data_IF_101889850417
#
_entry.id   IF_101889850417
#
_cell.length_a   1.000
_cell.length_b   1.000
_cell.length_c   1.000
_cell.angle_alpha   90.00
_cell.angle_beta   90.00
_cell.angle_gamma   90.00
#
_symmetry.space_group_name_H-M   'P 1'
#
loop_
_entity.id
_entity.type
_entity.pdbx_description
1 polymer ?
#
# COMPACT_ATOMS: atom_id res chain seq x y z
N UNK A 1 19.66 10.12 -8.78
CA UNK A 1 19.03 10.57 -8.05
C UNK A 1 17.82 11.30 -7.81
N UNK A 2 16.58 11.29 -7.99
CA UNK A 2 15.71 12.45 -7.81
C UNK A 2 14.14 12.30 -6.58
N UNK A 3 13.59 13.54 -6.36
CA UNK A 3 12.99 13.02 -5.47
C UNK A 3 11.27 14.33 -6.02
N UNK A 4 10.52 13.03 -6.63
CA UNK A 4 9.34 13.66 -6.98
C UNK A 4 8.16 13.18 -6.33
N UNK A 5 7.74 14.58 -5.65
CA UNK A 5 6.32 14.78 -5.21
C UNK A 5 5.42 14.29 -5.82
N UNK A 6 4.41 13.78 -5.23
CA UNK A 6 3.18 13.32 -5.93
C UNK A 6 2.12 14.24 -5.34
N UNK A 7 1.55 15.15 -6.48
CA UNK A 7 0.35 16.31 -6.49
C UNK A 7 -1.03 15.73 -7.54
N UNK A 8 -2.09 14.98 -7.03
CA UNK A 8 -2.52 14.60 -5.43
C UNK A 8 -1.91 13.27 -5.12
N UNK A 9 -2.00 13.43 -3.90
CA UNK A 9 -1.31 12.26 -3.01
C UNK A 9 -2.34 11.06 -3.16
N UNK A 10 -1.48 10.10 -3.00
CA UNK A 10 -1.83 8.56 -3.86
C UNK A 10 -2.64 8.10 -2.78
N UNK A 11 -3.82 7.47 -2.46
CA UNK A 11 -3.96 5.85 -1.77
C UNK A 11 -3.38 4.87 -1.54
N UNK A 12 -2.97 4.78 -0.83
CA UNK A 12 -1.92 3.43 -0.88
C UNK A 12 -1.81 2.88 0.16
N UNK A 13 -1.63 1.11 0.70
CA UNK A 13 -1.23 0.08 1.36
C UNK A 13 -0.05 -0.52 1.54
N UNK A 14 1.14 -0.25 2.68
CA UNK A 14 1.95 -0.31 2.98
C UNK A 14 2.16 -1.64 3.93
N UNK A 15 2.84 -2.93 3.10
CA UNK A 15 2.49 -3.95 3.33
C UNK A 15 3.05 -3.85 5.49
N UNK A 16 2.64 -4.13 6.41
CA UNK A 16 3.30 -4.52 7.67
C UNK A 16 2.94 -3.15 8.11
N UNK A 17 2.34 -1.54 7.84
CA UNK A 17 1.97 -0.52 8.15
C UNK A 17 0.82 -0.34 8.06
N UNK A 18 -0.28 -0.67 7.19
CA UNK A 18 -1.59 -0.69 6.55
C UNK A 18 -1.53 0.91 5.53
N UNK A 19 -3.07 1.13 5.47
CA UNK A 19 -3.29 2.36 4.57
C UNK A 19 -2.54 4.09 5.05
N UNK A 20 -2.40 4.04 3.39
CA UNK A 20 -1.48 5.88 4.40
C UNK A 20 -2.04 6.56 2.67
N UNK A 21 -1.78 7.73 2.76
CA UNK A 21 -1.11 8.61 1.83
C UNK A 21 0.58 8.82 0.99
N UNK A 22 0.72 8.52 0.10
CA UNK A 22 1.68 8.75 -0.45
C UNK A 22 2.01 9.84 -1.07
N UNK A 23 2.84 10.93 -1.09
CA UNK A 23 2.87 12.19 -1.29
C UNK A 23 4.27 12.47 -2.31
N UNK A 24 5.14 11.60 -2.22
CA UNK A 24 6.23 11.41 -2.78
C UNK A 24 7.31 10.01 -3.32
N UNK A 25 8.04 10.17 -4.54
CA UNK A 25 8.54 9.21 -4.54
C UNK A 25 10.08 9.42 -5.04
N UNK A 26 11.03 8.27 -4.22
CA UNK A 26 12.28 8.77 -4.12
C UNK A 26 13.08 7.34 -5.43
N UNK A 27 13.50 8.49 -6.23
CA UNK A 27 14.20 7.12 -7.81
C UNK A 27 15.58 7.90 -7.13
N UNK A 28 16.35 6.16 -6.97
CA UNK A 28 18.12 6.03 -6.51
C UNK A 28 18.92 5.64 -7.94
N UNK A 29 17.73 5.22 -8.72
CA UNK A 29 18.14 4.78 -10.37
C UNK A 29 18.68 3.46 -10.58
N UNK A 30 19.11 2.80 -11.24
CA UNK A 30 19.08 1.72 -11.94
C UNK A 30 19.33 0.54 -10.82
N UNK A 31 18.86 -0.71 -10.39
CA UNK A 31 19.60 -1.55 -9.45
C UNK A 31 19.17 -1.07 -7.80
N UNK A 32 18.21 0.38 -7.92
CA UNK A 32 16.84 -0.03 -6.57
C UNK A 32 15.74 -0.02 -7.00
N UNK A 33 15.00 -0.06 -5.85
CA UNK A 33 13.65 0.25 -5.99
C UNK A 33 13.27 1.53 -5.83
N UNK A 34 12.09 2.15 -6.19
CA UNK A 34 11.53 3.24 -6.01
C UNK A 34 10.67 2.81 -4.76
N UNK A 35 11.17 4.15 -3.80
CA UNK A 35 10.94 4.70 -2.70
C UNK A 35 9.94 5.50 -2.44
N UNK A 36 8.20 4.96 -1.92
CA UNK A 36 7.23 5.46 -1.27
C UNK A 36 7.85 6.27 -0.20
N UNK A 37 6.95 7.78 -0.26
CA UNK A 37 7.26 8.54 0.82
C UNK A 37 5.65 8.26 1.41
N UNK A 38 5.73 8.13 2.63
CA UNK A 38 3.58 7.55 2.89
C UNK A 38 3.39 8.53 4.42
N UNK A 39 2.66 9.18 4.30
CA UNK A 39 1.92 9.00 5.81
C UNK A 39 0.78 7.98 6.17
N UNK A 40 1.06 7.33 6.87
CA UNK A 40 0.42 5.89 7.51
C UNK A 40 -1.30 6.49 8.35
N UNK A 41 -1.83 6.09 8.25
CA UNK A 41 -3.13 7.15 8.38
C UNK A 41 -3.84 6.34 9.87
N UNK A 42 -3.33 5.61 10.70
CA UNK A 42 -3.62 5.23 12.10
C UNK A 42 -2.34 5.99 12.77
N UNK A 43 -1.37 5.83 12.72
CA UNK A 43 0.24 5.74 13.15
C UNK A 43 0.65 7.42 12.99
N UNK A 44 -0.21 7.85 11.94
CA UNK A 44 0.68 9.33 11.90
C UNK A 44 1.94 9.28 11.32
N UNK A 45 2.69 8.10 11.20
CA UNK A 45 4.27 7.81 11.21
C UNK A 45 4.21 8.54 9.09
N UNK A 46 5.41 8.91 9.45
CA UNK A 46 6.36 9.42 7.90
C UNK A 46 7.01 8.03 7.79
N UNK A 47 6.54 7.04 6.49
CA UNK A 47 7.23 5.53 6.44
C UNK A 47 7.85 5.58 5.11
N UNK A 48 9.25 5.13 5.14
CA UNK A 48 9.32 5.21 3.66
C UNK A 48 9.12 3.88 3.23
N UNK A 49 8.97 2.96 2.12
CA UNK A 49 8.66 1.77 1.96
C UNK A 49 9.16 1.47 0.40
N UNK A 50 9.94 0.31 -0.09
CA UNK A 50 10.36 -0.16 -1.06
C UNK A 50 9.24 -0.70 -2.13
N UNK A 51 8.86 -0.14 -3.52
CA UNK A 51 8.02 -0.59 -5.00
C UNK A 51 7.89 -1.92 -4.24
N UNK A 52 8.41 -3.45 -3.83
CA UNK A 52 7.96 -4.45 -3.82
C UNK A 52 7.03 -4.29 -2.61
N UNK A 53 6.46 -3.81 -1.62
CA UNK A 53 6.45 -3.50 -0.69
C UNK A 53 4.73 -2.64 -0.75
N UNK A 54 4.53 -2.19 -1.73
CA UNK A 54 3.43 -0.87 -1.94
C UNK A 54 2.07 -1.53 -2.51
N UNK A 55 1.16 -1.31 -2.17
CA UNK A 55 -0.14 -1.66 -3.11
C UNK A 55 -0.99 -0.40 -2.92
N UNK A 56 -1.56 -0.70 -4.29
CA UNK A 56 -2.77 0.19 -4.69
C UNK A 56 -4.31 -0.26 -3.66
N UNK A 57 -4.58 1.25 -3.05
CA UNK A 57 -5.73 1.01 -2.33
C UNK A 57 -7.05 0.38 -3.73
N UNK A 58 -8.15 -0.21 -3.13
CA UNK A 58 -8.97 -0.67 -3.77
C UNK A 58 -10.03 0.78 -4.01
N UNK A 59 -10.78 0.97 -5.45
CA UNK A 59 -11.59 1.39 -5.95
C UNK A 59 -12.68 1.64 -6.88
N UNK A 60 -13.62 1.23 -6.12
CA UNK A 60 -14.60 1.46 -7.05
C UNK A 60 -15.23 2.05 -8.38
N UNK A 61 -14.80 3.01 -8.29
CA UNK A 61 -15.13 3.45 -9.77
C UNK A 61 -14.21 3.40 -10.90
N UNK A 62 -12.89 3.34 -10.05
CA UNK A 62 -11.66 2.23 -10.96
C UNK A 62 -11.71 1.07 -11.34
N UNK A 63 -12.61 0.07 -10.78
CA UNK A 63 -12.89 -0.94 -11.20
C UNK A 63 -12.06 -1.59 -10.19
N UNK A 64 -11.31 -1.40 -9.21
CA UNK A 64 -9.95 -1.82 -8.29
C UNK A 64 -10.61 -2.45 -7.23
N UNK A 65 -11.00 -3.78 -7.00
CA UNK A 65 -11.53 -4.33 -6.36
C UNK A 65 -10.43 -4.68 -4.64
N UNK A 66 -11.15 -4.68 -4.02
CA UNK A 66 -10.43 -5.10 -2.18
C UNK A 66 -10.06 -6.81 -2.55
N UNK A 67 -9.16 -6.92 -2.85
CA UNK A 67 -8.26 -8.10 -3.08
C UNK A 67 -8.90 -9.35 -1.75
N UNK A 68 -9.81 -10.54 -2.18
CA UNK A 68 -10.33 -11.44 -1.07
C UNK A 68 -9.11 -11.90 -0.03
N UNK A 69 -9.21 -11.51 0.42
CA UNK A 69 -8.37 -12.15 2.12
C UNK A 69 -8.49 -13.71 1.47
N UNK A 70 -7.43 -14.17 1.36
CA UNK A 70 -6.81 -15.55 1.19
C UNK A 70 -7.71 -16.10 2.67
N UNK A 71 -8.89 -16.80 2.65
CA UNK A 71 -9.04 -18.17 3.47
C UNK A 71 -8.92 -17.36 5.46
N UNK A 72 -10.39 -16.85 5.86
CA UNK A 72 -10.65 -17.43 7.01
C UNK A 72 -11.42 -19.17 6.79
N UNK A 73 -10.65 -19.86 6.64
CA UNK A 73 -11.55 -21.32 6.88
C UNK A 73 -11.72 -21.91 8.51
N UNK A 74 -12.81 -20.45 8.83
CA UNK A 74 -13.95 -21.31 9.49
C UNK A 74 -14.05 -22.24 8.65
N UNK A 75 -13.89 -23.85 9.28
CA UNK A 75 -14.41 -25.28 9.40
C UNK A 75 -15.81 -24.77 9.76
N UNK A 76 -16.87 -25.57 8.79
CA UNK A 76 -18.02 -25.29 9.85
C UNK A 76 -18.19 -26.39 10.44
N UNK A 77 -18.12 -26.74 12.19
CA UNK A 77 -18.39 -27.56 13.27
C UNK A 77 -19.52 -28.67 12.98
N UNK A 78 -19.34 -29.50 13.38
CA UNK A 78 -19.83 -30.83 13.18
C UNK A 78 -21.67 -30.58 13.19
N UNK A 79 -22.72 -31.13 12.41
CA UNK A 79 -23.47 -32.31 12.82
C UNK A 79 -23.72 -33.46 11.58
N UNK A 80 -24.15 -34.40 12.88
CA UNK A 80 -24.54 -36.09 12.26
C UNK A 80 -23.89 -36.88 12.85
#
# INVERSE_FOLDING_TARGET
MTFTQLDPPLPIHVQDKGAGYAFAVIDYGQEHNLIWVTAINESGEIWCAPNPKVRMMANWTMGRRKPETAGSNCAPGGQG
#
